data_IF_004030986335
#
_entry.id   IF_004030986335
#
_cell.length_a   1.000
_cell.length_b   1.000
_cell.length_c   1.000
_cell.angle_alpha   90.00
_cell.angle_beta   90.00
_cell.angle_gamma   90.00
#
_symmetry.space_group_name_H-M   'P 1'
#
loop_
_entity.id
_entity.type
_entity.pdbx_description
1 polymer ?
#
# COMPACT_ATOMS: atom_id res chain seq x y z
N UNK A 1 -26.92 1.61 20.78
CA UNK A 1 -25.81 0.51 21.43
C UNK A 1 -24.45 0.70 21.34
N UNK A 2 -23.73 0.32 22.12
CA UNK A 2 -22.19 1.33 22.40
C UNK A 2 -21.64 1.33 21.36
N UNK A 3 -21.61 0.53 19.73
CA UNK A 3 -21.09 1.08 18.63
C UNK A 3 -21.88 1.64 17.44
N UNK A 4 -23.21 2.04 17.97
CA UNK A 4 -23.99 3.37 17.24
C UNK A 4 -22.79 4.76 15.68
N UNK A 5 -21.97 5.02 17.11
CA UNK A 5 -20.96 5.83 16.33
C UNK A 5 -20.47 5.52 15.46
N UNK A 6 -19.91 4.05 14.86
CA UNK A 6 -19.13 3.44 13.93
C UNK A 6 -20.16 3.76 12.56
N UNK A 7 -21.43 3.33 12.61
CA UNK A 7 -22.57 3.12 11.74
C UNK A 7 -22.48 4.81 10.93
N UNK A 8 -22.34 5.45 12.28
CA UNK A 8 -22.46 7.31 11.87
C UNK A 8 -21.35 7.24 10.97
N UNK A 9 -20.14 7.34 11.48
CA UNK A 9 -19.02 7.75 10.94
C UNK A 9 -18.82 7.26 9.61
N UNK A 10 -18.76 5.61 9.45
CA UNK A 10 -19.23 4.92 8.29
C UNK A 10 -19.99 5.75 6.83
N UNK A 11 -21.39 5.81 7.10
CA UNK A 11 -21.89 6.25 6.42
C UNK A 11 -21.31 7.97 5.92
N UNK A 12 -20.75 8.86 7.23
CA UNK A 12 -20.59 10.56 6.83
C UNK A 12 -19.04 10.05 5.61
N UNK A 13 -18.33 8.89 5.65
CA UNK A 13 -17.11 8.68 4.86
C UNK A 13 -17.53 8.43 3.43
N UNK A 14 -18.97 7.30 3.44
CA UNK A 14 -19.41 6.92 2.19
C UNK A 14 -19.49 8.63 1.35
N UNK A 15 -20.82 9.39 1.84
CA UNK A 15 -21.28 9.76 1.39
C UNK A 15 -20.44 10.96 1.16
N UNK A 16 -19.13 11.27 1.72
CA UNK A 16 -17.93 12.38 1.69
C UNK A 16 -17.47 11.59 0.20
N UNK A 17 -17.78 10.41 -0.07
CA UNK A 17 -16.49 9.72 -0.97
C UNK A 17 -15.15 9.47 -0.45
N UNK A 18 -15.23 9.32 1.19
CA UNK A 18 -13.87 8.97 1.25
C UNK A 18 -13.67 7.62 1.81
N UNK A 19 -14.26 6.76 1.46
CA UNK A 19 -14.04 5.15 2.16
C UNK A 19 -13.07 4.90 0.19
N UNK A 20 -11.99 4.02 1.25
CA UNK A 20 -10.86 4.08 0.33
C UNK A 20 -11.13 2.05 -0.15
N UNK A 21 -10.99 1.65 -0.86
CA UNK A 21 -11.12 -0.03 -1.73
C UNK A 21 -9.78 -0.52 -1.95
N UNK A 22 -9.35 -1.55 -0.80
CA UNK A 22 -7.80 -2.01 -1.64
C UNK A 22 -8.53 -2.59 -2.98
N UNK A 23 -6.44 -1.86 -3.75
CA UNK A 23 -7.00 -2.98 -5.50
C UNK A 23 -5.56 -3.31 -5.21
N UNK A 24 -5.41 -4.56 -4.73
CA UNK A 24 -4.24 -5.27 -4.69
C UNK A 24 -3.50 -5.06 -5.90
N UNK A 25 -1.89 -5.27 -5.94
CA UNK A 25 -1.29 -4.65 -6.93
C UNK A 25 -0.40 -6.17 -7.24
N UNK A 26 -0.19 -6.85 -8.66
CA UNK A 26 0.58 -8.09 -8.77
C UNK A 26 2.22 -7.68 -8.36
N UNK A 27 2.98 -8.43 -8.03
CA UNK A 27 4.26 -8.09 -7.68
C UNK A 27 5.15 -8.04 -8.62
N UNK A 28 4.78 -8.00 -10.25
CA UNK A 28 4.75 -7.62 -11.27
C UNK A 28 3.85 -6.53 -11.81
N UNK A 29 4.11 -5.86 -12.40
CA UNK A 29 3.18 -4.86 -13.23
C UNK A 29 4.09 -4.11 -14.58
N UNK A 30 3.39 -4.73 -15.76
CA UNK A 30 4.14 -4.02 -17.01
C UNK A 30 3.51 -2.70 -17.10
N UNK A 31 2.96 -2.00 -16.56
CA UNK A 31 2.31 -0.70 -16.20
C UNK A 31 3.28 -0.03 -15.29
N UNK A 32 3.87 1.13 -16.05
CA UNK A 32 4.65 2.66 -15.31
C UNK A 32 4.35 3.19 -13.93
N UNK A 33 4.82 2.83 -12.65
CA UNK A 33 4.43 3.16 -11.24
C UNK A 33 4.51 4.74 -10.97
N UNK A 34 3.80 5.82 -11.53
CA UNK A 34 4.02 6.99 -11.22
C UNK A 34 2.94 7.42 -9.87
N UNK A 35 3.46 6.71 -9.04
CA UNK A 35 2.20 7.06 -7.77
C UNK A 35 2.99 6.16 -6.44
N UNK A 36 4.39 6.01 -6.56
CA UNK A 36 5.45 4.90 -5.89
C UNK A 36 6.05 6.26 -5.27
N UNK A 37 6.56 6.05 -3.71
CA UNK A 37 7.27 7.42 -3.13
C UNK A 37 8.53 6.42 -3.26
N UNK A 38 8.96 5.43 -4.17
CA UNK A 38 10.60 5.23 -4.51
C UNK A 38 10.94 6.00 -5.12
N UNK A 39 11.38 7.07 -4.97
CA UNK A 39 11.57 8.29 -5.72
C UNK A 39 12.98 7.58 -6.33
N UNK A 40 14.02 6.81 -5.18
CA UNK A 40 15.66 6.65 -6.03
C UNK A 40 15.62 5.43 -6.58
N UNK A 41 13.90 4.32 -6.81
CA UNK A 41 14.18 3.39 -7.27
C UNK A 41 14.53 1.84 -6.26
N UNK A 42 15.16 2.08 -5.13
CA UNK A 42 16.08 1.19 -4.16
C UNK A 42 15.21 0.00 -3.63
N UNK A 43 13.89 0.04 -3.96
CA UNK A 43 13.22 -1.23 -3.51
C UNK A 43 13.20 -1.98 -4.40
N UNK A 44 13.81 -2.07 -5.52
CA UNK A 44 14.34 -3.65 -6.48
C UNK A 44 15.63 -3.33 -6.65
N UNK A 45 16.22 -2.25 -6.54
CA UNK A 45 18.07 -2.18 -6.77
C UNK A 45 18.47 -3.28 -6.28
N UNK A 46 19.67 -4.53 -7.36
CA UNK A 46 20.22 -5.20 -6.76
C UNK A 46 20.79 -5.59 -5.72
N UNK A 47 21.61 -4.79 -5.57
CA UNK A 47 22.86 -3.94 -4.03
C UNK A 47 21.42 -4.30 -2.81
N UNK A 48 20.79 -3.58 -3.04
CA UNK A 48 19.84 -3.04 -1.92
C UNK A 48 18.92 -4.90 -1.55
N UNK A 49 18.34 -5.55 -2.85
CA UNK A 49 18.07 -7.09 -2.60
C UNK A 49 19.04 -7.93 -2.10
N UNK A 50 20.23 -7.99 -2.74
CA UNK A 50 20.79 -8.78 -2.14
C UNK A 50 21.25 -8.95 -1.05
N UNK A 51 21.92 -7.30 -0.54
CA UNK A 51 21.63 -7.06 0.76
C UNK A 51 20.75 -7.92 1.88
N UNK A 52 19.38 -7.68 1.61
CA UNK A 52 18.46 -8.07 2.37
C UNK A 52 18.48 -9.80 2.23
N UNK A 53 18.73 -10.28 0.79
CA UNK A 53 18.96 -11.75 0.85
C UNK A 53 19.68 -12.13 1.79
N UNK A 54 21.26 -11.41 1.95
CA UNK A 54 22.39 -11.95 3.12
C UNK A 54 21.68 -11.75 4.51
N UNK A 55 21.16 -10.76 4.69
CA UNK A 55 20.54 -10.72 5.82
C UNK A 55 19.55 -11.63 6.87
N UNK A 56 18.22 -12.04 5.50
CA UNK A 56 17.37 -13.12 5.82
C UNK A 56 18.22 -14.03 6.35
N UNK A 57 19.21 -14.78 5.74
CA UNK A 57 19.86 -16.15 5.83
C UNK A 57 20.38 -16.05 7.00
N UNK A 58 20.58 -15.46 7.74
CA UNK A 58 21.53 -15.36 9.49
C UNK A 58 20.55 -15.65 10.25
#
# INVERSE_FOLDING_TARGET
MAFGWIDEQDRARRAAGLVRVLRPRPARSPLLDLASNDYLGLARHPEVVEGAVRAART
#
